data_IF_707770276679
#
_entry.id   IF_707770276679
#
_cell.length_a   1.000
_cell.length_b   1.000
_cell.length_c   1.000
_cell.angle_alpha   90.00
_cell.angle_beta   90.00
_cell.angle_gamma   90.00
#
_symmetry.space_group_name_H-M   'P 1'
#
loop_
_entity.id
_entity.type
_entity.pdbx_description
1 polymer ?
#
# COMPACT_ATOMS: atom_id res chain seq x y z
N UNK A 1 -13.06 -7.25 19.22
CA UNK A 1 -13.36 -8.24 18.37
C UNK A 1 -13.54 -9.55 19.07
N UNK A 2 -14.42 -10.50 19.04
CA UNK A 2 -14.43 -11.68 19.37
C UNK A 2 -13.27 -12.78 18.90
N UNK A 3 -13.54 -13.98 19.54
CA UNK A 3 -12.09 -15.28 18.86
C UNK A 3 -13.31 -15.74 17.65
N UNK A 4 -14.44 -15.63 17.50
CA UNK A 4 -15.15 -16.04 16.32
C UNK A 4 -14.82 -15.36 14.82
N UNK A 5 -15.46 -13.87 15.04
CA UNK A 5 -15.05 -13.21 14.29
C UNK A 5 -13.30 -12.69 13.62
N UNK A 6 -12.64 -13.01 14.72
CA UNK A 6 -11.45 -13.54 14.83
C UNK A 6 -11.17 -14.51 13.75
N UNK A 7 -10.77 -15.35 14.06
CA UNK A 7 -10.62 -16.82 13.06
C UNK A 7 -11.22 -17.27 12.05
N UNK A 8 -12.41 -16.27 12.19
CA UNK A 8 -13.07 -16.02 10.85
C UNK A 8 -12.43 -15.06 9.81
N UNK A 9 -12.14 -13.89 10.00
CA UNK A 9 -11.41 -13.13 9.70
C UNK A 9 -9.40 -13.82 9.02
N UNK A 10 -9.28 -14.51 9.98
CA UNK A 10 -7.89 -15.37 9.57
C UNK A 10 -8.22 -16.26 8.60
N UNK A 11 -9.11 -17.20 8.56
CA UNK A 11 -9.42 -18.63 7.59
C UNK A 11 -10.21 -17.90 6.42
N UNK A 12 -10.80 -16.48 6.13
CA UNK A 12 -11.66 -15.77 4.80
C UNK A 12 -12.76 -16.25 4.73
N UNK A 13 -13.30 -16.48 6.04
CA UNK A 13 -14.61 -17.23 6.00
C UNK A 13 -15.53 -15.98 6.27
N UNK A 14 -16.69 -15.80 4.84
CA UNK A 14 -17.28 -14.55 5.21
C UNK A 14 -18.80 -15.12 6.16
N UNK A 15 -19.71 -15.74 6.06
CA UNK A 15 -20.44 -16.42 6.95
C UNK A 15 -20.92 -15.51 8.14
N UNK A 16 -20.03 -15.76 8.96
CA UNK A 16 -20.21 -14.67 10.10
C UNK A 16 -20.37 -13.63 10.45
N UNK A 17 -20.10 -12.90 9.17
CA UNK A 17 -19.75 -11.12 8.77
C UNK A 17 -21.19 -11.12 8.16
N UNK A 18 -21.81 -11.99 7.70
CA UNK A 18 -23.63 -11.60 6.97
C UNK A 18 -24.59 -11.81 7.71
N UNK A 19 -24.09 -12.81 8.95
CA UNK A 19 -25.23 -12.95 9.81
C UNK A 19 -25.24 -11.74 11.02
N UNK A 20 -24.03 -11.62 11.16
CA UNK A 20 -23.72 -10.29 12.69
C UNK A 20 -24.97 -9.42 12.59
N UNK A 21 -25.67 -9.11 13.32
CA UNK A 21 -26.17 -7.78 13.80
C UNK A 21 -25.16 -6.06 14.18
N UNK A 22 -23.79 -6.75 14.11
CA UNK A 22 -23.13 -5.82 14.70
C UNK A 22 -22.19 -5.04 13.64
N UNK A 23 -22.23 -3.88 13.47
CA UNK A 23 -21.90 -3.17 12.59
C UNK A 23 -20.39 -3.48 12.25
N UNK A 24 -19.32 -4.08 11.23
CA UNK A 24 -18.64 -4.50 10.85
C UNK A 24 -17.10 -3.46 10.99
N UNK A 25 -17.55 -2.28 11.28
CA UNK A 25 -16.32 -1.25 11.47
C UNK A 25 -16.07 -1.18 13.00
N UNK A 26 -17.27 -1.81 13.49
CA UNK A 26 -16.93 -1.66 15.13
C UNK A 26 -16.17 -3.13 15.29
N UNK A 27 -15.91 -4.02 14.67
CA UNK A 27 -15.13 -4.89 15.22
C UNK A 27 -14.20 -4.92 15.20
N UNK A 28 -13.32 -4.50 16.10
CA UNK A 28 -12.09 -3.93 16.21
C UNK A 28 -10.92 -5.16 17.54
N UNK A 29 -10.09 -5.31 17.24
CA UNK A 29 -9.13 -5.81 18.06
C UNK A 29 -8.07 -4.78 18.86
N UNK A 30 -7.72 -4.99 19.65
CA UNK A 30 -6.99 -3.83 20.75
C UNK A 30 -6.41 -3.18 20.11
N UNK A 31 -5.78 -3.55 19.22
CA UNK A 31 -4.62 -2.81 18.06
C UNK A 31 -5.62 -1.49 17.25
N UNK A 32 -6.82 -2.22 17.60
CA UNK A 32 -7.85 -1.40 16.20
C UNK A 32 -7.48 -1.87 14.41
N UNK A 33 -7.21 -3.31 14.69
CA UNK A 33 -7.11 -3.77 13.35
C UNK A 33 -8.76 -4.95 12.99
N UNK A 34 -9.02 -4.34 11.91
CA UNK A 34 -10.42 -4.39 11.19
C UNK A 34 -10.39 -6.14 11.04
N UNK A 35 -11.05 -6.41 10.31
CA UNK A 35 -11.03 -7.84 9.67
C UNK A 35 -11.17 -8.14 8.67
N UNK A 36 -10.63 -7.03 7.83
CA UNK A 36 -9.56 -6.82 6.35
C UNK A 36 -8.01 -6.94 7.04
N UNK A 37 -7.73 -5.81 7.95
CA UNK A 37 -6.16 -5.93 8.85
C UNK A 37 -5.95 -7.18 9.15
N UNK A 38 -6.76 -8.07 9.74
CA UNK A 38 -6.13 -9.26 10.03
C UNK A 38 -6.35 -10.53 9.15
N UNK A 39 -6.89 -10.10 8.42
CA UNK A 39 -7.14 -11.16 7.05
C UNK A 39 -5.81 -10.61 5.94
N UNK A 40 -5.79 -9.35 6.04
CA UNK A 40 -4.13 -9.30 4.70
C UNK A 40 -3.18 -9.71 6.18
N UNK A 41 -3.08 -9.46 6.99
CA UNK A 41 -1.94 -9.84 8.09
C UNK A 41 -1.44 -11.31 8.05
N UNK A 42 -2.64 -12.52 8.03
CA UNK A 42 -2.31 -13.33 7.76
C UNK A 42 -2.19 -14.24 6.35
N UNK A 43 -2.45 -13.77 5.45
CA UNK A 43 -2.39 -14.44 3.97
C UNK A 43 -0.64 -14.75 3.76
N UNK A 44 -0.45 -15.74 3.71
CA UNK A 44 0.72 -16.51 4.09
C UNK A 44 1.44 -16.59 2.03
N UNK A 45 0.77 -16.33 1.56
CA UNK A 45 1.13 -16.70 -0.35
C UNK A 45 -0.06 -15.41 -1.11
N UNK A 46 0.68 -15.13 -2.18
CA UNK A 46 -0.26 -14.25 -3.13
C UNK A 46 -1.48 -14.87 -2.81
N UNK A 47 -2.59 -14.14 -2.69
CA UNK A 47 -3.84 -14.65 -2.78
C UNK A 47 -4.41 -14.91 -4.00
N UNK A 48 -4.82 -16.26 -3.72
CA UNK A 48 -5.66 -16.90 -4.76
C UNK A 48 -7.11 -16.35 -4.73
N UNK A 49 -7.97 -16.41 -5.95
CA UNK A 49 -9.40 -16.02 -6.49
C UNK A 49 -10.12 -15.99 -5.34
N UNK A 50 -9.86 -16.97 -4.52
CA UNK A 50 -10.71 -17.31 -3.70
C UNK A 50 -10.69 -15.90 -2.22
N UNK A 51 -9.20 -15.45 -2.02
CA UNK A 51 -9.05 -14.26 -0.91
C UNK A 51 -9.47 -13.06 -1.08
N UNK A 52 -9.77 -12.90 -2.73
CA UNK A 52 -9.58 -11.29 -3.65
C UNK A 52 -11.14 -11.65 -3.14
N UNK A 53 -12.18 -12.42 -3.49
CA UNK A 53 -13.59 -12.62 -3.27
C UNK A 53 -14.01 -12.35 -1.50
N UNK A 54 -13.18 -12.91 -0.88
CA UNK A 54 -13.36 -12.29 0.89
C UNK A 54 -13.58 -10.61 0.74
N UNK A 55 -12.20 -10.19 0.69
CA UNK A 55 -11.53 -9.00 0.15
C UNK A 55 -13.30 -7.94 0.04
N UNK A 56 -13.60 -8.65 -1.40
CA UNK A 56 -14.81 -7.76 -2.07
C UNK A 56 -15.97 -7.85 -1.51
N UNK A 57 -15.84 -9.65 -0.72
CA UNK A 57 -17.50 -9.19 -0.08
C UNK A 57 -17.44 -8.45 1.22
N UNK A 58 -16.86 -8.33 2.04
CA UNK A 58 -16.20 -7.68 3.14
C UNK A 58 -16.84 -5.92 2.61
N UNK A 59 -16.07 -5.79 1.76
CA UNK A 59 -16.09 -4.40 1.23
C UNK A 59 -17.51 -3.83 0.66
N UNK A 60 -18.37 -4.80 0.01
CA UNK A 60 -19.95 -5.07 -0.15
C UNK A 60 -20.64 -5.03 0.61
N UNK A 61 -20.64 -5.58 1.70
CA UNK A 61 -21.41 -5.53 3.37
C UNK A 61 -20.55 -4.26 4.25
N UNK A 62 -19.50 -3.27 4.01
CA UNK A 62 -18.89 -2.64 4.76
C UNK A 62 -17.99 -2.01 3.97
N UNK A 63 -18.69 -0.77 3.00
CA UNK A 63 -17.45 -0.14 2.18
C UNK A 63 -16.31 0.60 2.74
N UNK A 64 -16.82 1.09 4.25
CA UNK A 64 -15.84 2.63 5.15
C UNK A 64 -14.81 1.61 5.91
N UNK A 65 -14.98 0.28 5.63
CA UNK A 65 -13.72 -0.73 5.93
C UNK A 65 -12.35 -0.15 4.56
N UNK A 66 -12.79 0.05 3.55
CA UNK A 66 -11.67 0.16 2.51
C UNK A 66 -10.40 1.37 2.90
N UNK A 67 -11.27 2.51 4.27
CA UNK A 67 -10.32 3.42 4.36
C UNK A 67 -9.99 3.23 6.04
N UNK A 68 -10.55 2.61 6.79
CA UNK A 68 -10.71 2.82 7.85
C UNK A 68 -9.32 2.06 8.70
N UNK A 69 -8.66 2.45 9.58
CA UNK A 69 -7.00 2.65 10.03
C UNK A 69 -6.98 2.01 11.52
N UNK A 70 -5.93 1.16 11.56
CA UNK A 70 -5.73 0.84 12.67
C UNK A 70 -4.92 1.57 14.11
N UNK A 71 -4.74 0.75 14.82
CA UNK A 71 -3.86 1.69 15.71
C UNK A 71 -2.59 2.51 15.47
N UNK A 72 -2.03 2.03 14.45
CA UNK A 72 -0.95 2.81 14.07
C UNK A 72 -0.66 3.66 12.92
N UNK A 73 -2.32 3.62 12.56
CA UNK A 73 -2.53 4.47 11.38
C UNK A 73 -2.70 3.67 10.58
N UNK A 74 -2.36 2.43 10.08
CA UNK A 74 -2.07 1.67 8.74
C UNK A 74 -3.71 1.46 8.14
N UNK A 75 -3.87 1.55 6.99
CA UNK A 75 -5.20 1.62 5.86
C UNK A 75 -5.16 -0.11 6.03
N UNK A 76 -5.77 -0.59 5.29
CA UNK A 76 -5.46 -2.11 4.63
C UNK A 76 -4.81 -1.99 3.43
N UNK A 77 -4.33 -0.91 2.98
CA UNK A 77 -3.64 -0.73 1.74
C UNK A 77 -1.92 -0.96 2.02
N UNK A 78 -1.89 -0.24 3.49
CA UNK A 78 -0.55 -0.25 3.70
C UNK A 78 -0.14 -1.91 4.17
N UNK A 79 -1.22 -2.83 4.76
CA UNK A 79 -0.89 -4.34 4.69
C UNK A 79 -0.85 -4.81 3.48
N UNK A 80 -1.71 -4.71 2.66
CA UNK A 80 -1.42 -5.01 1.78
C UNK A 80 -0.33 -5.06 0.71
N UNK A 81 0.38 -3.67 0.63
CA UNK A 81 1.46 -3.23 0.24
C UNK A 81 2.79 -3.61 0.47
N UNK A 82 2.63 -3.85 2.58
CA UNK A 82 3.89 -4.61 3.06
C UNK A 82 3.96 -6.14 2.74
N UNK A 83 3.05 -6.70 2.50
CA UNK A 83 2.72 -8.19 2.25
C UNK A 83 3.22 -8.57 0.87
N UNK A 84 3.24 -7.87 0.12
CA UNK A 84 3.18 -8.04 -1.59
C UNK A 84 1.93 -8.02 -2.32
N UNK A 85 0.80 -8.18 -1.52
CA UNK A 85 -0.42 -8.84 -2.29
C UNK A 85 -0.73 -7.99 -3.37
N UNK A 86 -0.43 -8.42 -4.48
CA UNK A 86 -0.87 -6.95 -5.65
C UNK A 86 -1.81 -7.46 -6.40
N UNK A 87 -2.69 -8.92 -6.38
CA UNK A 87 -4.23 -9.10 -6.35
C UNK A 87 -5.03 -8.37 -5.39
N UNK A 88 -4.66 -8.20 -4.12
CA UNK A 88 -5.45 -7.41 -3.17
C UNK A 88 -5.37 -5.91 -3.25
N UNK A 89 -3.87 -5.94 -3.62
CA UNK A 89 -4.01 -3.83 -4.33
C UNK A 89 -5.10 -3.23 -5.37
N UNK A 90 -5.13 -4.18 -6.26
CA UNK A 90 -5.96 -3.90 -7.69
C UNK A 90 -7.38 -3.90 -7.15
N UNK A 91 -7.58 -5.13 -5.98
CA UNK A 91 -9.10 -5.06 -5.61
C UNK A 91 -9.64 -3.43 -4.94
N UNK A 92 -8.43 -3.29 -4.00
CA UNK A 92 -8.81 -2.23 -3.19
C UNK A 92 -8.85 -1.02 -3.67
N UNK A 93 -7.73 -0.66 -5.17
CA UNK A 93 -7.70 0.40 -5.85
C UNK A 93 -9.06 0.40 -6.90
N UNK A 94 -9.59 -0.83 -7.29
CA UNK A 94 -10.86 -1.18 -7.77
C UNK A 94 -12.15 -0.53 -7.08
N UNK A 95 -12.65 -1.05 -5.56
CA UNK A 95 -13.31 -0.81 -5.29
C UNK A 95 -13.53 0.88 -4.38
N UNK A 96 -11.68 1.35 -4.50
CA UNK A 96 -12.07 3.24 -4.34
C UNK A 96 -12.72 3.92 -5.96
N UNK A 97 -12.81 3.20 -6.56
CA UNK A 97 -13.16 3.46 -8.29
C UNK A 97 -14.49 3.50 -7.73
N UNK A 98 -14.78 2.35 -7.46
CA UNK A 98 -16.29 1.28 -7.94
C UNK A 98 -17.39 2.57 -7.09
N UNK A 99 -17.45 3.28 -6.34
CA UNK A 99 -17.90 3.44 -5.69
C UNK A 99 -18.79 5.48 -5.83
N UNK A 100 -18.28 5.69 -7.47
CA UNK A 100 -18.45 7.15 -7.63
C UNK A 100 -19.24 7.38 -9.11
N UNK A 101 -19.76 8.19 -9.20
CA UNK A 101 -20.78 8.38 -10.67
C UNK A 101 -19.84 8.39 -12.05
N UNK A 102 -18.37 8.88 -11.45
CA UNK A 102 -17.86 9.18 -13.23
C UNK A 102 -16.56 8.59 -12.40
N UNK A 103 -15.57 8.48 -13.55
CA UNK A 103 -14.58 8.07 -14.08
C UNK A 103 -13.25 8.87 -13.13
N UNK A 104 -13.62 10.09 -13.21
CA UNK A 104 -12.92 11.14 -12.44
C UNK A 104 -12.90 11.03 -11.39
N UNK A 105 -14.03 11.10 -10.69
CA UNK A 105 -14.57 11.17 -9.26
C UNK A 105 -14.16 9.41 -8.58
N UNK A 106 -13.74 8.61 -8.95
CA UNK A 106 -13.54 7.41 -8.86
C UNK A 106 -12.01 7.36 -8.89
N UNK A 107 -11.12 7.91 -9.67
CA UNK A 107 -10.34 7.87 -9.93
C UNK A 107 -9.24 9.08 -8.40
N UNK A 108 -9.83 10.15 -8.14
CA UNK A 108 -9.56 11.01 -7.12
C UNK A 108 -9.42 10.06 -6.19
N UNK A 109 -10.93 9.27 -5.70
CA UNK A 109 -10.86 8.72 -4.61
C UNK A 109 -9.42 7.52 -3.95
N UNK A 110 -9.43 6.94 -5.43
CA UNK A 110 -7.96 6.06 -5.45
C UNK A 110 -6.69 6.79 -4.93
N UNK A 111 -6.56 7.94 -5.58
CA UNK A 111 -5.68 8.78 -4.93
C UNK A 111 -5.61 9.38 -3.73
N UNK A 112 -6.53 9.78 -3.38
CA UNK A 112 -6.79 10.14 -2.04
C UNK A 112 -6.35 8.76 -0.91
N UNK A 113 -6.95 7.50 -1.55
CA UNK A 113 -6.30 6.67 -0.60
C UNK A 113 -5.01 6.22 -0.65
N UNK A 114 -3.73 6.54 -2.02
CA UNK A 114 -2.73 6.06 -1.85
C UNK A 114 -1.55 7.51 -0.79
N UNK A 115 -2.40 8.58 -0.85
CA UNK A 115 -2.13 9.54 -0.01
C UNK A 115 -1.74 9.35 1.55
N UNK A 116 -2.48 8.26 2.08
CA UNK A 116 -2.46 8.09 3.64
C UNK A 116 -1.35 7.72 4.01
N UNK A 117 -1.52 8.17 5.21
CA UNK A 117 0.03 7.75 5.59
C UNK A 117 0.01 7.46 7.33
N UNK A 118 0.75 6.03 7.38
CA UNK A 118 1.04 5.70 8.70
C UNK A 118 1.78 6.82 9.74
N UNK A 119 1.36 6.10 11.53
CA UNK A 119 2.06 7.16 12.02
C UNK A 119 3.59 7.56 12.25
N UNK A 120 4.41 6.73 11.22
CA UNK A 120 5.54 6.92 10.77
C UNK A 120 5.64 7.93 9.36
N UNK A 121 4.79 8.30 9.16
CA UNK A 121 4.30 8.87 7.64
C UNK A 121 4.71 8.05 6.66
N UNK A 122 5.01 6.75 6.47
CA UNK A 122 4.86 5.93 5.42
C UNK A 122 3.66 5.79 4.44
N UNK A 123 3.60 6.20 3.74
CA UNK A 123 2.27 5.68 2.20
C UNK A 123 2.54 4.30 1.98
N UNK A 124 1.56 3.98 1.98
CA UNK A 124 1.71 2.11 1.17
C UNK A 124 2.69 1.77 0.17
N UNK A 125 2.93 3.06 -0.97
CA UNK A 125 4.16 2.66 -1.46
C UNK A 125 5.60 2.52 -0.86
N UNK A 126 5.90 3.24 0.05
CA UNK A 126 6.76 3.34 1.04
C UNK A 126 7.28 1.98 1.62
N UNK A 127 6.00 1.45 1.99
CA UNK A 127 5.65 -0.09 2.53
C UNK A 127 6.25 -0.64 1.47
N UNK A 128 5.54 -0.79 0.25
CA UNK A 128 6.25 -1.79 -0.88
C UNK A 128 7.40 -1.59 -1.26
N UNK A 129 7.89 -0.34 -0.98
CA UNK A 129 9.42 -0.25 -1.52
C UNK A 129 9.95 -0.81 -0.50
N UNK A 130 9.69 -0.94 0.71
CA UNK A 130 10.93 -1.11 1.92
C UNK A 130 10.82 -2.71 2.18
N UNK A 131 10.16 -3.24 1.33
CA UNK A 131 9.94 -4.77 1.44
C UNK A 131 9.52 -5.33 -0.13
N UNK A 132 10.25 -4.94 -0.88
CA UNK A 132 10.89 -4.93 -2.54
C UNK A 132 9.77 -5.62 -3.05
N UNK A 133 8.27 -5.20 -3.34
CA UNK A 133 7.59 -5.59 -3.89
C UNK A 133 7.24 -4.72 -5.53
N UNK A 134 7.69 -5.41 -6.44
CA UNK A 134 7.97 -4.46 -7.73
C UNK A 134 6.01 -4.77 -8.54
N UNK A 135 5.50 -5.66 -8.36
CA UNK A 135 4.48 -5.01 -8.82
C UNK A 135 3.19 -4.63 -8.60
N UNK A 136 3.69 -4.50 -7.02
CA UNK A 136 2.91 -3.29 -6.31
C UNK A 136 2.99 -2.74 -6.64
N UNK A 137 4.21 -2.09 -6.38
CA UNK A 137 4.80 -0.26 -6.98
C UNK A 137 4.63 -0.07 -8.69
N UNK A 138 4.05 -0.89 -9.38
CA UNK A 138 3.86 -0.74 -10.55
C UNK A 138 2.47 -0.46 -10.81
N UNK A 139 1.24 -1.53 -9.76
CA UNK A 139 -0.15 -1.07 -9.68
C UNK A 139 -0.40 0.69 -9.02
N UNK A 140 0.60 0.87 -7.97
CA UNK A 140 0.35 2.06 -7.44
C UNK A 140 1.02 3.20 -8.53
N UNK A 141 1.59 3.21 -8.90
CA UNK A 141 2.15 4.24 -10.06
C UNK A 141 1.32 4.05 -10.95
N UNK A 142 0.58 3.03 -11.82
CA UNK A 142 -0.59 3.42 -12.71
C UNK A 142 -1.56 4.06 -12.23
N UNK A 143 -1.91 4.32 -10.94
CA UNK A 143 -3.31 4.81 -10.56
C UNK A 143 -2.87 6.31 -10.60
N UNK A 144 -1.37 6.76 -10.07
CA UNK A 144 -1.37 8.09 -10.14
C UNK A 144 0.10 8.39 -9.86
N UNK A 145 0.87 8.72 -11.52
CA UNK A 145 2.18 8.78 -11.74
C UNK A 145 2.64 10.02 -11.27
N UNK A 146 2.08 11.28 -11.47
CA UNK A 146 2.18 12.37 -10.51
C UNK A 146 2.63 12.57 -9.29
N UNK A 147 1.85 11.33 -8.82
CA UNK A 147 2.19 11.81 -7.37
C UNK A 147 3.67 11.63 -6.75
N UNK A 148 4.25 12.47 -6.13
CA UNK A 148 5.40 12.93 -5.52
C UNK A 148 5.31 12.73 -4.21
N UNK A 149 6.01 11.36 -3.58
CA UNK A 149 6.20 10.55 -2.40
C UNK A 149 6.78 11.79 -1.39
N UNK A 150 6.11 12.40 -0.67
CA UNK A 150 6.93 13.15 0.35
C UNK A 150 7.81 12.16 1.27
N UNK A 151 9.06 12.66 2.03
CA UNK A 151 9.25 11.79 3.02
C UNK A 151 8.68 11.19 4.30
N UNK A 152 9.00 10.07 4.26
CA UNK A 152 8.94 9.74 6.05
C UNK A 152 9.33 10.52 7.52
N UNK A 153 8.80 10.58 8.45
CA UNK A 153 9.43 10.77 9.63
C UNK A 153 10.83 10.56 9.47
N UNK A 154 11.70 9.64 9.39
CA UNK A 154 12.90 9.83 9.14
C UNK A 154 13.61 10.35 8.02
N UNK A 155 12.98 11.06 7.07
CA UNK A 155 13.50 11.86 5.95
C UNK A 155 13.56 10.89 4.80
N UNK A 156 12.94 9.82 4.66
CA UNK A 156 13.34 8.65 3.28
C UNK A 156 12.41 8.85 2.58
N UNK A 157 12.18 9.36 1.26
CA UNK A 157 11.62 9.08 0.39
C UNK A 157 11.51 7.48 -0.35
N UNK A 158 10.79 6.97 -1.09
CA UNK A 158 10.78 5.72 -1.49
C UNK A 158 12.10 5.82 -2.21
N UNK A 159 12.44 6.48 -3.52
CA UNK A 159 13.23 6.36 -4.09
C UNK A 159 14.41 6.40 -3.76
N UNK A 160 14.97 6.89 -2.53
CA UNK A 160 15.71 7.00 -1.44
C UNK A 160 15.91 6.09 -0.93
N UNK A 161 15.18 5.02 -0.73
CA UNK A 161 14.74 3.66 -0.03
C UNK A 161 15.12 2.61 -1.42
N UNK A 162 14.32 2.54 -2.19
CA UNK A 162 15.27 1.87 -3.11
C UNK A 162 16.09 1.60 -3.93
N UNK A 163 17.24 3.25 -3.84
CA UNK A 163 18.51 3.50 -3.68
C UNK A 163 19.40 2.36 -2.96
N UNK A 164 19.05 2.90 -1.57
CA UNK A 164 19.78 2.89 0.04
C UNK A 164 19.59 0.93 -0.18
N UNK A 165 18.26 0.48 -0.95
CA UNK A 165 18.85 -1.12 -0.23
C UNK A 165 19.18 -1.35 -1.43
N UNK A 166 19.52 -1.41 -2.79
CA UNK A 166 19.97 -1.55 -4.16
C UNK A 166 18.85 -2.22 -4.83
N UNK A 167 17.74 -1.93 -4.68
CA UNK A 167 16.16 -2.66 -5.01
C UNK A 167 16.49 -1.78 -6.93
N UNK A 168 17.39 -2.50 -8.06
CA UNK A 168 17.28 -1.74 -9.16
C UNK A 168 16.15 -1.82 -9.81
N UNK A 169 15.49 -2.74 -9.73
CA UNK A 169 14.51 -3.07 -10.28
C UNK A 169 13.11 -1.89 -10.12
N UNK A 170 13.07 -1.46 -8.70
CA UNK A 170 12.15 -0.70 -8.22
C UNK A 170 12.47 0.47 -8.48
N UNK A 171 14.00 1.16 -8.80
CA UNK A 171 14.82 2.44 -8.32
C UNK A 171 14.23 2.71 -10.34
N UNK A 172 14.43 1.34 -11.21
CA UNK A 172 14.54 1.76 -12.50
C UNK A 172 12.70 2.03 -12.73
N UNK A 173 11.74 1.11 -12.09
CA UNK A 173 10.57 1.24 -12.28
C UNK A 173 10.09 2.77 -11.95
N UNK A 174 10.34 3.59 -10.89
CA UNK A 174 10.37 4.63 -10.40
C UNK A 174 10.66 5.62 -11.24
N UNK A 175 11.82 5.69 -11.57
CA UNK A 175 12.42 6.93 -12.59
C UNK A 175 12.10 6.81 -13.85
N UNK A 176 11.38 5.51 -14.70
CA UNK A 176 10.73 5.40 -15.65
C UNK A 176 9.41 5.84 -15.84
N UNK A 177 9.08 5.84 -14.48
CA UNK A 177 7.23 5.54 -14.93
C UNK A 177 6.70 7.01 -13.86
N UNK A 178 7.23 7.13 -13.00
CA UNK A 178 7.00 8.54 -11.88
C UNK A 178 7.06 9.63 -13.00
N UNK A 179 6.19 10.30 -13.12
CA UNK A 179 6.42 11.87 -13.98
C UNK A 179 7.35 12.89 -13.04
N UNK A 180 7.27 12.85 -11.52
CA UNK A 180 8.27 13.93 -10.79
C UNK A 180 8.33 13.58 -9.40
N UNK A 181 9.52 12.12 -9.40
CA UNK A 181 10.28 10.98 -7.91
C UNK A 181 10.69 12.36 -7.18
N UNK A 182 10.24 12.23 -5.90
CA UNK A 182 10.62 12.99 -4.76
C UNK A 182 12.26 12.17 -4.46
N UNK A 183 13.45 13.27 -4.66
CA UNK A 183 14.60 12.64 -4.80
C UNK A 183 15.44 12.63 -3.34
N UNK A 184 14.54 13.69 -2.84
CA UNK A 184 14.97 13.73 -1.30
C UNK A 184 15.34 12.56 0.11
N UNK A 185 16.33 12.51 0.71
CA UNK A 185 16.35 11.83 1.27
C UNK A 185 16.90 12.19 2.63
N UNK A 186 17.51 11.48 3.94
CA UNK A 186 17.82 12.07 5.45
C UNK A 186 19.42 12.79 5.24
N UNK A 187 19.39 13.72 6.59
CA UNK A 187 20.06 14.75 6.34
C UNK A 187 20.69 15.61 5.30
N UNK A 188 19.74 15.79 4.53
CA UNK A 188 19.72 16.36 3.27
C UNK A 188 20.61 15.84 2.06
N UNK A 189 20.79 14.44 2.11
CA UNK A 189 21.26 13.66 0.99
C UNK A 189 20.24 13.72 -0.24
N UNK A 190 20.55 13.27 -0.86
CA UNK A 190 19.38 12.43 -2.58
C UNK A 190 19.69 11.09 -2.67
N UNK A 191 18.83 10.60 -3.45
CA UNK A 191 19.33 9.29 -4.11
C UNK A 191 20.52 9.18 -4.67
N UNK A 192 20.77 10.11 -5.48
CA UNK A 192 22.09 10.23 -6.24
C UNK A 192 23.40 10.12 -5.00
N UNK A 193 23.59 10.77 -4.40
CA UNK A 193 24.05 10.94 -3.06
C UNK A 193 24.14 9.39 -2.22
N UNK A 194 23.25 8.21 -2.56
CA UNK A 194 23.02 7.23 -1.92
C UNK A 194 23.87 6.37 -2.91
N UNK A 195 23.43 6.66 -4.08
CA UNK A 195 24.15 5.56 -5.58
C UNK A 195 25.30 5.57 -5.41
N UNK A 196 26.26 6.98 -5.09
CA UNK A 196 27.20 6.98 -5.06
C UNK A 196 28.24 7.21 -4.13
N UNK A 197 27.87 7.17 -2.66
CA UNK A 197 28.20 6.62 -1.38
C UNK A 197 28.19 4.73 -1.56
N UNK A 198 27.10 4.34 -2.23
CA UNK A 198 27.45 2.80 -2.16
C UNK A 198 28.06 1.98 -3.49
N UNK A 199 28.34 3.14 -4.10
CA UNK A 199 29.32 2.68 -5.40
C UNK A 199 28.74 1.81 -6.80
N UNK A 200 27.32 2.52 -6.86
CA UNK A 200 26.63 1.86 -7.93
C UNK A 200 26.56 2.31 -8.97
N UNK A 201 27.38 1.97 -9.63
CA UNK A 201 27.71 3.03 -11.03
C UNK A 201 26.55 2.36 -11.78
N UNK A 202 25.35 1.53 -11.60
CA UNK A 202 24.33 1.54 -12.56
C UNK A 202 23.07 2.27 -12.49
N UNK A 203 22.71 2.36 -11.34
CA UNK A 203 22.15 3.30 -10.38
C UNK A 203 22.56 5.05 -10.81
N UNK A 204 23.56 5.09 -10.46
CA UNK A 204 24.36 6.11 -10.81
C UNK A 204 23.99 7.08 -12.32
N UNK A 205 24.63 6.17 -12.98
CA UNK A 205 24.77 6.37 -14.50
C UNK A 205 23.19 6.36 -14.67
N UNK A 206 22.25 5.80 -14.67
CA UNK A 206 20.75 5.32 -15.39
C UNK A 206 20.32 6.98 -14.60
N UNK A 207 20.75 7.20 -13.48
CA UNK A 207 20.20 8.40 -12.77
C UNK A 207 20.17 10.01 -13.52
N UNK A 208 21.67 9.89 -14.05
CA UNK A 208 22.05 11.47 -15.25
C UNK A 208 21.57 11.17 -16.48
N UNK A 209 20.80 10.20 -16.60
CA UNK A 209 20.49 9.62 -18.52
C UNK A 209 18.57 10.36 -18.06
N UNK A 210 17.90 10.36 -16.84
CA UNK A 210 16.57 10.15 -17.06
C UNK A 210 16.43 11.51 -16.13
N UNK A 211 17.11 12.89 -15.57
CA UNK A 211 17.39 13.61 -14.63
C UNK A 211 17.61 14.44 -15.37
#
# INVERSE_FOLDING_TARGET
>A
MDLVFYNAAVEGKIEPFKETEKPLHDLLTPNRNTVLHIHLTNLTREPELSTANFVEEILYICPSLLLQVNAKNESPLHIAARYGHATIVKVLIEQAQAHHQDLESGLKAAREMLKMTNIEKNTAFHDAIRYNHLEVVKLLIKVDPDFSYLPNDVGETPLYMAVERKFQDLVYEILSNCSSPAFDGPLGRTALHAAVILNDEGIASFYFFTV
#
